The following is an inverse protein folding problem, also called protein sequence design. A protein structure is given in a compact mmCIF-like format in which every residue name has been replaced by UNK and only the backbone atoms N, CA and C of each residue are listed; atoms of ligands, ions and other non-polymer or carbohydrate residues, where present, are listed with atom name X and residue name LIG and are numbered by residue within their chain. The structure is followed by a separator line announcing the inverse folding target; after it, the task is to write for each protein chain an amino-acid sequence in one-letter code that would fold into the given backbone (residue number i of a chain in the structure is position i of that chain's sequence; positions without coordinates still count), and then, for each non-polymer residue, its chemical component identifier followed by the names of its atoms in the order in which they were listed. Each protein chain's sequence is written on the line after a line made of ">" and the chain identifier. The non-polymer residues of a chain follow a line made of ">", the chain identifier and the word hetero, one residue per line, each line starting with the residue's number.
data_IF_901416659058
#
_entry.id   IF_901416659058
#
_cell.length_a   1.000
_cell.length_b   1.000
_cell.length_c   1.000
_cell.angle_alpha   90.00
_cell.angle_beta   90.00
_cell.angle_gamma   90.00
#
_symmetry.space_group_name_H-M   'P 1'
#
loop_
_entity.id
_entity.type
_entity.pdbx_description
1 polymer ?
#
# COMPACT_ATOMS: atom_id res chain seq x y z
N UNK A 1 -9.26 -40.79 36.23
CA UNK A 1 -8.56 -39.91 36.32
C UNK A 1 -7.69 -39.46 35.19
N UNK A 2 -8.24 -38.47 34.32
CA UNK A 2 -7.31 -38.56 32.96
C UNK A 2 -7.48 -37.24 32.62
N UNK A 3 -6.41 -36.65 32.66
CA UNK A 3 -5.93 -35.34 32.08
C UNK A 3 -6.08 -34.87 31.05
N UNK A 4 -6.55 -33.94 29.81
CA UNK A 4 -6.73 -34.17 28.63
C UNK A 4 -5.44 -33.26 28.36
N UNK A 5 -4.64 -33.19 27.33
CA UNK A 5 -3.50 -32.61 26.99
C UNK A 5 -3.82 -32.05 26.22
N UNK A 6 -4.66 -30.44 26.16
CA UNK A 6 -4.36 -29.15 25.69
C UNK A 6 -3.53 -28.76 25.19
N UNK A 7 -2.70 -29.06 23.92
CA UNK A 7 -1.84 -28.08 22.70
C UNK A 7 -2.35 -26.65 22.94
N UNK A 8 -1.54 -25.31 23.62
CA UNK A 8 -1.97 -24.40 23.55
C UNK A 8 -1.72 -23.84 22.21
N UNK A 9 -3.19 -23.93 21.56
CA UNK A 9 -2.93 -23.03 20.20
C UNK A 9 -2.09 -22.16 19.93
N UNK A 10 -1.05 -22.19 19.06
CA UNK A 10 -0.25 -21.39 18.53
C UNK A 10 -0.97 -20.29 17.58
N UNK A 11 -0.92 -18.96 18.10
CA UNK A 11 -1.48 -17.78 17.52
C UNK A 11 -0.27 -17.83 15.91
N UNK A 12 -1.48 -17.74 15.32
CA UNK A 12 -0.41 -17.57 13.38
C UNK A 12 0.54 -16.22 14.15
N UNK A 13 2.07 -16.56 14.09
CA UNK A 13 2.80 -15.45 13.42
C UNK A 13 2.99 -15.47 12.65
N UNK A 14 2.33 -14.00 11.96
CA UNK A 14 3.05 -13.62 10.56
C UNK A 14 4.42 -13.32 10.71
N UNK A 15 5.04 -14.12 9.37
CA UNK A 15 6.23 -13.73 9.24
C UNK A 15 6.53 -12.89 8.44
N UNK A 16 6.89 -11.99 8.46
CA UNK A 16 6.74 -10.70 7.71
C UNK A 16 7.33 -11.26 6.32
N UNK A 17 6.78 -10.83 4.71
CA UNK A 17 7.02 -11.11 3.70
C UNK A 17 7.38 -12.70 3.05
N UNK A 18 5.80 -13.14 2.58
CA UNK A 18 5.94 -14.57 1.69
C UNK A 18 7.31 -14.39 0.74
N UNK A 19 7.69 -15.50 0.94
CA UNK A 19 9.06 -15.79 -0.50
C UNK A 19 8.08 -16.82 -1.32
N UNK A 20 7.92 -16.00 -2.20
CA UNK A 20 7.79 -16.58 -3.46
C UNK A 20 9.16 -17.38 -4.37
N UNK A 21 9.22 -18.68 -4.07
CA UNK A 21 10.03 -19.63 -4.13
C UNK A 21 9.98 -19.69 -5.91
N UNK A 22 10.14 -19.16 -6.91
CA UNK A 22 10.34 -20.01 -8.43
C UNK A 22 11.90 -20.32 -8.90
N UNK A 23 12.05 -21.40 -8.48
CA UNK A 23 13.58 -21.94 -9.54
C UNK A 23 14.69 -21.26 -8.98
N UNK A 24 15.57 -22.00 -7.95
CA UNK A 24 16.90 -21.99 -8.05
C UNK A 24 17.57 -21.16 -8.16
N UNK A 25 17.22 -19.68 -7.98
CA UNK A 25 17.79 -18.69 -7.31
C UNK A 25 17.52 -17.46 -6.46
N UNK A 26 18.14 -17.45 -5.39
CA UNK A 26 17.61 -16.89 -3.90
C UNK A 26 18.03 -15.40 -4.61
N UNK A 27 17.01 -14.65 -4.97
CA UNK A 27 16.93 -13.07 -5.58
C UNK A 27 16.14 -13.09 -4.14
N UNK A 28 17.23 -12.71 -3.27
CA UNK A 28 17.21 -11.61 -1.86
C UNK A 28 16.71 -10.61 -2.64
N UNK A 29 16.05 -9.78 -2.47
CA UNK A 29 15.67 -8.31 -2.57
C UNK A 29 14.41 -8.12 -1.63
N UNK A 30 14.87 -7.70 -0.84
CA UNK A 30 14.53 -6.51 0.54
C UNK A 30 15.55 -5.30 -0.26
N UNK A 31 15.12 -5.02 -1.29
CA UNK A 31 15.70 -3.55 -2.14
C UNK A 31 14.43 -2.74 -1.36
N UNK A 32 15.14 -1.76 -0.08
CA UNK A 32 14.72 -0.40 -0.18
C UNK A 32 13.93 0.11 -1.27
N UNK A 33 12.65 0.47 -0.94
CA UNK A 33 11.78 0.93 -2.26
C UNK A 33 12.61 2.31 -2.11
N UNK A 34 12.77 3.30 -1.10
CA UNK A 34 12.95 4.92 -0.86
C UNK A 34 13.68 5.18 -2.16
N UNK A 35 13.35 5.98 -2.83
CA UNK A 35 14.34 6.43 -3.66
C UNK A 35 14.20 6.09 -4.86
N UNK A 36 13.77 5.08 -5.31
CA UNK A 36 12.90 4.02 -6.58
C UNK A 36 12.11 4.63 -7.53
N UNK A 37 12.37 4.90 -9.00
CA UNK A 37 11.55 6.14 -9.45
C UNK A 37 9.96 5.00 -9.72
N UNK A 38 8.96 5.96 -9.49
CA UNK A 38 7.75 5.75 -9.82
C UNK A 38 6.99 6.95 -10.58
N UNK A 39 5.62 6.01 -11.25
CA UNK A 39 4.65 6.68 -11.75
C UNK A 39 3.59 6.74 -10.78
N UNK A 40 2.48 8.10 -11.12
CA UNK A 40 1.13 7.47 -10.38
C UNK A 40 0.28 7.81 -11.16
N UNK A 41 -0.54 6.92 -11.47
CA UNK A 41 -1.34 6.87 -12.65
C UNK A 41 -3.14 6.85 -11.80
N UNK A 42 -4.03 8.06 -12.51
CA UNK A 42 -5.42 7.90 -11.92
C UNK A 42 -6.29 9.11 -12.72
N UNK A 43 -7.28 9.67 -12.44
CA UNK A 43 -8.26 10.22 -13.14
C UNK A 43 -8.53 11.53 -12.46
N UNK A 44 -7.39 12.43 -12.20
CA UNK A 44 -8.10 13.49 -11.43
C UNK A 44 -8.73 14.50 -11.88
N UNK A 45 -9.86 15.20 -11.53
CA UNK A 45 -10.68 16.05 -11.93
C UNK A 45 -11.40 16.01 -12.97
N UNK A 46 -11.66 15.00 -13.70
CA UNK A 46 -12.33 14.60 -14.78
C UNK A 46 -13.80 14.02 -13.85
N UNK A 47 -15.16 14.36 -14.33
CA UNK A 47 -16.22 13.73 -14.19
C UNK A 47 -16.53 12.69 -15.28
N UNK A 48 -17.11 11.60 -14.88
CA UNK A 48 -17.63 10.67 -15.56
C UNK A 48 -18.65 10.84 -16.69
N UNK A 49 -18.91 12.08 -16.91
CA UNK A 49 -19.78 13.12 -18.33
C UNK A 49 -18.96 13.03 -19.20
N UNK A 50 -17.13 13.07 -19.59
CA UNK A 50 -16.52 13.00 -20.50
C UNK A 50 -16.01 11.40 -21.08
N UNK A 51 -17.19 11.08 -21.25
CA UNK A 51 -16.72 9.69 -22.28
C UNK A 51 -17.22 9.81 -23.85
N UNK A 52 -16.63 9.65 -24.56
CA UNK A 52 -15.97 8.18 -24.79
C UNK A 52 -14.15 8.17 -24.67
N UNK A 53 -13.28 8.82 -24.59
CA UNK A 53 -12.04 9.11 -24.30
C UNK A 53 -10.94 9.49 -23.49
N UNK A 54 -11.35 9.39 -22.67
CA UNK A 54 -10.81 9.71 -21.13
C UNK A 54 -9.61 9.09 -21.04
N UNK A 55 -8.28 9.61 -20.97
CA UNK A 55 -6.94 8.90 -20.44
C UNK A 55 -6.61 9.16 -19.18
N UNK A 56 -6.19 8.20 -17.99
CA UNK A 56 -5.50 8.46 -17.23
C UNK A 56 -4.27 9.62 -17.16
N UNK A 57 -4.31 10.67 -16.29
CA UNK A 57 -3.35 11.42 -15.97
C UNK A 57 -1.91 10.46 -15.07
N UNK A 58 -0.49 10.58 -15.96
CA UNK A 58 0.34 10.14 -15.21
C UNK A 58 1.76 10.78 -14.63
N UNK A 59 2.02 10.75 -13.61
CA UNK A 59 2.88 11.61 -13.31
C UNK A 59 3.77 11.19 -12.48
N UNK A 60 5.22 11.35 -12.69
CA UNK A 60 6.59 11.03 -12.24
C UNK A 60 6.92 11.39 -11.15
N UNK A 61 7.57 10.84 -9.92
CA UNK A 61 7.86 10.88 -8.22
C UNK A 61 8.99 10.10 -8.64
N UNK A 62 9.58 9.98 -7.01
CA UNK A 62 10.09 8.62 -6.72
C UNK A 62 9.61 8.08 -5.22
N UNK A 63 9.34 6.77 -4.74
CA UNK A 63 9.05 6.58 -3.12
C UNK A 63 9.90 7.45 -2.58
N UNK A 64 9.74 8.19 -1.78
CA UNK A 64 10.16 9.24 -0.46
C UNK A 64 10.25 8.38 0.57
N UNK A 65 9.18 7.33 1.40
CA UNK A 65 9.51 6.90 2.54
C UNK A 65 8.79 5.82 2.43
N UNK A 66 8.62 4.74 3.32
CA UNK A 66 7.74 3.74 3.39
C UNK A 66 7.92 3.60 5.08
N UNK A 67 6.42 3.25 5.59
CA UNK A 67 6.39 3.33 6.78
C UNK A 67 5.95 2.04 7.73
N UNK A 68 5.80 1.64 8.55
CA UNK A 68 5.12 0.27 9.64
C UNK A 68 6.08 -0.86 8.76
N UNK A 69 7.51 -1.15 8.98
CA UNK A 69 8.13 -2.24 8.22
C UNK A 69 7.63 -2.70 6.78
N UNK A 70 7.29 -1.42 6.16
CA UNK A 70 7.13 -1.92 4.49
C UNK A 70 5.52 -2.27 4.14
N UNK A 71 4.68 -2.44 5.08
CA UNK A 71 3.49 -3.37 5.13
C UNK A 71 2.33 -1.48 5.81
N UNK A 72 2.80 -0.82 5.79
CA UNK A 72 1.32 -0.22 6.40
C UNK A 72 1.27 0.81 5.41
N UNK A 73 1.98 2.11 5.30
CA UNK A 73 1.97 3.36 4.10
C UNK A 73 3.27 3.45 3.56
N UNK A 74 2.95 3.82 1.90
CA UNK A 74 4.24 4.04 0.91
C UNK A 74 3.88 5.75 0.51
N UNK A 75 5.04 6.57 0.73
CA UNK A 75 4.81 8.19 0.50
C UNK A 75 5.63 8.30 -0.92
N UNK A 76 4.81 9.05 -1.70
CA UNK A 76 5.44 9.50 -3.02
C UNK A 76 5.62 10.75 -2.99
N UNK A 77 6.09 11.49 -3.91
CA UNK A 77 6.50 12.67 -4.39
C UNK A 77 5.38 12.75 -5.89
N UNK A 78 4.57 11.57 -6.35
CA UNK A 78 3.90 12.05 -7.90
C UNK A 78 2.73 12.91 -7.58
N UNK A 79 2.78 13.94 -8.47
CA UNK A 79 1.70 14.82 -8.24
C UNK A 79 0.46 14.02 -8.45
N UNK A 80 -0.17 14.06 -7.06
CA UNK A 80 -1.70 13.60 -6.95
C UNK A 80 -2.72 14.96 -6.66
N UNK A 81 -3.79 14.79 -7.36
CA UNK A 81 -5.03 15.75 -6.53
C UNK A 81 -6.32 14.79 -6.98
N UNK A 82 -7.24 15.39 -6.69
CA UNK A 82 -8.71 15.11 -6.16
C UNK A 82 -8.92 14.49 -7.45
N UNK A 83 -9.78 13.16 -7.08
CA UNK A 83 -10.21 12.06 -8.54
C UNK A 83 -9.03 11.09 -8.34
N UNK A 84 -7.43 11.49 -7.81
CA UNK A 84 -6.68 9.87 -8.33
C UNK A 84 -6.87 8.92 -6.92
N UNK A 85 -7.70 8.96 -5.97
CA UNK A 85 -7.90 7.81 -5.10
C UNK A 85 -8.28 6.53 -6.15
N UNK A 86 -7.77 5.66 -5.32
CA UNK A 86 -7.50 4.38 -6.08
C UNK A 86 -6.77 4.13 -7.47
N UNK A 87 -5.78 5.14 -7.90
CA UNK A 87 -5.52 4.93 -8.93
C UNK A 87 -3.75 4.51 -8.35
N UNK A 88 -3.33 3.75 -9.30
CA UNK A 88 -2.12 2.81 -9.15
C UNK A 88 -0.45 3.73 -9.15
N UNK A 89 0.19 3.05 -8.22
CA UNK A 89 1.47 3.55 -8.23
C UNK A 89 2.43 2.25 -9.17
N UNK A 90 3.62 2.82 -10.05
CA UNK A 90 3.99 1.90 -10.59
C UNK A 90 5.31 1.81 -10.37
N UNK A 91 6.07 1.09 -10.50
CA UNK A 91 7.54 1.35 -10.83
C UNK A 91 7.78 0.82 -12.08
N UNK A 92 8.71 1.57 -13.05
CA UNK A 92 9.31 1.01 -13.90
C UNK A 92 10.48 -0.43 -13.89
N UNK A 93 9.78 -1.29 -14.54
CA UNK A 93 10.74 -2.29 -14.58
C UNK A 93 11.97 -2.27 -15.70
N UNK A 94 13.19 -2.94 -15.32
CA UNK A 94 14.45 -2.75 -16.57
C UNK A 94 13.82 -3.44 -17.44
N UNK A 95 13.53 -2.40 -18.56
CA UNK A 95 13.12 -3.71 -19.57
C UNK A 95 12.09 -4.35 -19.40
N UNK A 96 11.39 -4.30 -18.32
CA UNK A 96 9.88 -5.57 -17.71
C UNK A 96 8.31 -4.26 -17.82
N UNK A 97 7.34 -5.47 -17.97
CA UNK A 97 6.17 -4.44 -17.24
C UNK A 97 6.30 -3.49 -16.18
N UNK A 98 5.62 -2.56 -15.95
CA UNK A 98 5.40 -1.72 -15.02
C UNK A 98 4.43 -2.87 -13.70
N UNK A 99 5.28 -2.51 -12.79
CA UNK A 99 4.87 -2.79 -11.39
C UNK A 99 4.33 -2.23 -10.84
N UNK A 100 2.46 -2.77 -9.94
CA UNK A 100 1.92 -2.12 -9.13
C UNK A 100 2.87 -2.32 -7.55
N UNK A 101 2.87 -1.39 -7.14
CA UNK A 101 3.58 -1.15 -5.68
C UNK A 101 2.73 -0.44 -4.81
N UNK A 102 1.88 0.53 -4.86
CA UNK A 102 0.42 0.89 -4.02
C UNK A 102 -0.46 1.14 -4.99
N UNK A 103 -1.54 1.58 -4.20
CA UNK A 103 -2.55 2.21 -4.59
C UNK A 103 -2.65 3.76 -4.25
N UNK A 104 -3.20 4.84 -4.67
CA UNK A 104 -3.26 6.04 -4.18
C UNK A 104 -4.32 6.07 -3.14
N UNK A 105 -4.41 6.56 -1.90
CA UNK A 105 -4.83 6.68 -0.92
C UNK A 105 -5.61 8.44 -0.60
N UNK A 106 -4.56 9.07 -0.55
CA UNK A 106 -5.15 10.41 -0.41
C UNK A 106 -3.32 11.66 -0.29
N UNK A 107 -3.86 12.66 -0.45
CA UNK A 107 -2.56 13.35 -0.57
C UNK A 107 -2.98 14.47 0.92
N UNK A 108 -1.67 15.07 1.32
CA UNK A 108 -1.76 15.81 2.23
C UNK A 108 -2.02 17.23 2.22
N UNK A 109 -3.25 17.66 3.33
CA UNK A 109 -3.68 18.75 3.67
C UNK A 109 -3.17 19.41 4.80
N UNK A 110 -2.89 20.75 5.08
CA UNK A 110 -2.61 21.47 6.57
C UNK A 110 -3.80 21.48 7.37
N UNK A 111 -4.00 21.02 8.06
CA UNK A 111 -4.55 21.42 9.15
C UNK A 111 -4.76 23.00 9.54
N UNK A 112 -5.60 24.10 9.34
CA UNK A 112 -5.75 25.39 9.48
C UNK A 112 -5.42 26.00 8.52
N UNK A 113 -4.41 26.30 7.45
CA UNK A 113 -4.01 27.16 6.31
C UNK A 113 -5.16 26.31 5.45
N UNK A 114 -5.88 24.85 5.22
CA UNK A 114 -6.03 24.28 4.28
C UNK A 114 -5.22 24.20 2.87
N UNK A 115 -3.75 24.76 2.60
CA UNK A 115 -2.82 24.53 2.00
C UNK A 115 -2.57 22.85 1.31
N UNK A 116 -2.62 22.64 0.81
CA UNK A 116 -2.56 20.97 -0.11
C UNK A 116 -1.14 21.30 -0.89
N UNK A 117 -0.93 19.85 -0.33
CA UNK A 117 0.56 19.42 -0.58
C UNK A 117 0.52 18.56 -1.68
N UNK A 118 0.64 18.59 -3.09
CA UNK A 118 0.06 17.87 -4.13
C UNK A 118 1.65 16.75 -4.70
N UNK A 119 2.46 17.13 -3.87
CA UNK A 119 3.69 16.40 -4.30
C UNK A 119 4.21 15.48 -2.84
N UNK A 120 3.37 15.39 -1.80
CA UNK A 120 3.11 14.36 -0.76
C UNK A 120 2.38 13.64 -0.46
N UNK A 121 1.59 12.50 -0.69
CA UNK A 121 0.90 11.23 -1.15
C UNK A 121 1.15 10.23 -0.38
N UNK A 122 0.11 9.98 0.24
CA UNK A 122 0.01 8.61 1.10
C UNK A 122 -0.25 7.47 0.28
N UNK A 123 0.04 6.26 -0.01
CA UNK A 123 -0.13 4.86 -0.54
C UNK A 123 -0.42 3.86 0.08
N UNK A 124 -1.57 2.92 0.21
CA UNK A 124 -1.64 1.57 0.51
C UNK A 124 -0.36 0.60 -0.32
N UNK A 125 0.46 0.05 0.07
CA UNK A 125 1.05 -0.73 -0.16
C UNK A 125 0.30 -2.03 -0.97
N UNK A 126 0.80 -2.13 -2.40
CA UNK A 126 0.84 -3.80 -3.07
C UNK A 126 0.68 -4.96 -2.10
N UNK A 127 1.91 -4.84 -1.25
CA UNK A 127 2.20 -6.04 -0.39
C UNK A 127 1.36 -6.45 0.61
N UNK A 128 0.08 -5.53 1.09
CA UNK A 128 -0.81 -5.12 2.11
C UNK A 128 -2.32 -5.91 1.28
N UNK A 129 -2.33 -5.72 -0.02
CA UNK A 129 -3.70 -6.03 -1.08
C UNK A 129 -3.41 -7.57 -1.59
N UNK A 130 -2.23 -8.09 -1.66
CA UNK A 130 -1.98 -9.06 -2.59
C UNK A 130 -2.69 -10.82 -1.85
N UNK A 131 -2.40 -11.01 -0.69
CA UNK A 131 -3.11 -12.00 0.19
C UNK A 131 -4.43 -11.74 0.57
N UNK A 132 -5.38 -10.29 0.82
CA UNK A 132 -6.59 -10.46 1.06
C UNK A 132 -7.50 -10.07 -0.51
N UNK A 133 -6.73 -9.84 -1.36
CA UNK A 133 -7.43 -9.86 -3.03
C UNK A 133 -7.49 -11.07 -3.65
N UNK A 134 -6.35 -12.00 -3.39
CA UNK A 134 -6.38 -13.51 -3.69
C UNK A 134 -7.22 -14.16 -3.17
N UNK A 135 -7.66 -14.21 -1.74
CA UNK A 135 -8.72 -14.75 -0.82
C UNK A 135 -10.05 -14.85 -1.66
N UNK A 136 -10.10 -13.08 -1.49
CA UNK A 136 -11.74 -12.77 -2.10
C UNK A 136 -11.67 -13.56 -3.92
N UNK A 137 -10.80 -13.29 -4.60
CA UNK A 137 -10.76 -13.39 -6.00
C UNK A 137 -10.91 -15.33 -6.00
N UNK A 138 -10.24 -15.86 -5.31
CA UNK A 138 -10.80 -17.26 -5.20
C UNK A 138 -12.40 -18.08 -4.45
N UNK A 139 -12.47 -17.41 -3.54
CA UNK A 139 -13.46 -17.19 -2.59
C UNK A 139 -14.97 -16.51 -3.03
N UNK A 140 -14.42 -15.30 -3.52
CA UNK A 140 -15.93 -14.56 -3.55
C UNK A 140 -16.13 -13.72 -2.13
N UNK A 141 -15.73 -14.88 -1.09
CA UNK A 141 -16.01 -14.53 0.17
C UNK A 141 -15.49 -12.82 0.22
N UNK A 142 -16.14 -11.49 0.84
CA UNK A 142 -15.54 -10.28 1.15
C UNK A 142 -15.20 -10.21 2.74
N UNK A 143 -15.07 -11.27 3.27
CA UNK A 143 -14.66 -11.19 4.70
C UNK A 143 -13.19 -11.88 4.65
N UNK A 144 -12.24 -11.80 3.32
CA UNK A 144 -10.69 -11.82 3.36
C UNK A 144 -10.25 -10.16 3.32
N UNK A 145 -11.23 -9.12 2.32
CA UNK A 145 -11.24 -8.00 2.49
C UNK A 145 -10.77 -7.15 3.77
N UNK A 146 -11.22 -7.73 5.01
CA UNK A 146 -11.08 -6.91 6.21
C UNK A 146 -10.01 -7.17 6.80
N UNK A 147 -8.96 -8.36 6.33
CA UNK A 147 -7.55 -7.78 6.20
C UNK A 147 -6.92 -6.51 6.09
N UNK A 148 -7.60 -5.47 4.88
CA UNK A 148 -7.54 -4.55 4.72
C UNK A 148 -7.69 -3.50 6.03
N UNK A 149 -8.07 -3.62 6.67
CA UNK A 149 -8.61 -3.12 7.57
C UNK A 149 -7.32 -3.28 8.89
N UNK A 150 -6.96 -2.10 9.14
CA UNK A 150 -5.93 -2.30 10.57
C UNK A 150 -6.42 -1.72 12.02
N UNK A 151 -6.10 -2.41 12.83
CA UNK A 151 -7.01 -2.04 14.37
C UNK A 151 -5.72 -1.80 15.26
N UNK A 152 -4.60 -2.16 14.63
CA UNK A 152 -3.16 -1.60 14.93
C UNK A 152 -2.99 -0.20 15.50
N UNK A 153 -3.34 0.61 16.49
CA UNK A 153 -3.21 1.52 16.82
C UNK A 153 -1.93 2.65 16.21
N UNK A 154 -0.70 1.85 15.91
CA UNK A 154 0.64 1.83 15.20
C UNK A 154 0.42 2.50 13.85
N UNK A 155 -0.53 1.65 13.36
CA UNK A 155 -0.83 1.69 11.63
C UNK A 155 -1.69 3.06 12.06
N UNK A 156 -2.85 3.04 12.81
CA UNK A 156 -3.57 4.37 12.74
C UNK A 156 -2.99 5.73 12.98
N UNK A 157 -1.84 5.82 13.64
CA UNK A 157 -1.52 6.88 14.24
C UNK A 157 -0.42 7.31 12.87
N UNK A 158 0.19 6.27 12.01
CA UNK A 158 1.22 6.51 11.14
C UNK A 158 -0.09 7.00 10.09
N UNK A 159 -0.93 6.63 9.33
CA UNK A 159 -2.07 7.12 8.98
C UNK A 159 -2.49 8.66 9.19
N UNK A 160 -2.42 9.06 10.59
CA UNK A 160 -2.69 10.11 10.60
C UNK A 160 -1.50 11.20 11.42
N UNK A 161 -0.59 10.49 10.65
CA UNK A 161 1.02 11.47 10.48
C UNK A 161 1.12 11.58 12.15
N UNK A 162 1.05 10.92 12.78
CA UNK A 162 1.09 11.21 14.72
C UNK A 162 2.27 10.37 15.27
N UNK A 163 3.11 11.12 16.27
CA UNK A 163 3.84 10.03 16.72
C UNK A 163 3.80 8.89 16.59
N UNK A 164 4.65 8.09 16.36
CA UNK A 164 4.23 6.61 16.77
C UNK A 164 4.35 6.70 18.78
N UNK A 165 3.53 5.31 19.25
CA UNK A 165 3.60 5.18 20.79
C UNK A 165 5.31 4.86 21.23
N UNK A 166 5.46 5.56 21.95
CA UNK A 166 6.51 5.02 22.76
C UNK A 166 6.28 3.86 23.97
N UNK A 167 7.10 2.88 23.66
CA UNK A 167 7.09 2.18 24.79
C UNK A 167 8.18 2.58 25.64
N UNK A 168 7.24 2.85 26.66
CA UNK A 168 7.92 3.17 28.21
C UNK A 168 7.06 2.22 29.03
#
# INVERSE_FOLDING_TARGET
>A
MGKPNGNPRQTPRFSPIGKIVSGGRETSTFIKISGDPVVAAGFPLFSERDLPYLLPTLTRGVVSHVAGGGSAILHTTCCVQSGASGGAVLRPGDGLPLRLVALVACNIQEQGSGALFPHVNLAVPATVMAAPLAGYRATRDVKFLHALESKDPNVQRLWKLQPLASKL
#
